data_IF_342747367683
#
_entry.id   IF_342747367683
#
_cell.length_a   1.000
_cell.length_b   1.000
_cell.length_c   1.000
_cell.angle_alpha   90.00
_cell.angle_beta   90.00
_cell.angle_gamma   90.00
#
_symmetry.space_group_name_H-M   'P 1'
#
loop_
_entity.id
_entity.type
_entity.pdbx_description
1 polymer ?
#
# COMPACT_ATOMS: atom_id res chain seq x y z
N UNK A 1 -11.84 25.97 10.19
CA UNK A 1 -11.33 25.01 8.80
C UNK A 1 -10.60 26.24 8.04
N UNK A 2 -10.13 26.98 8.40
CA UNK A 2 -8.71 27.90 7.98
C UNK A 2 -7.71 27.29 8.44
N UNK A 3 -7.88 27.39 9.66
CA UNK A 3 -5.88 27.43 10.31
C UNK A 3 -5.73 25.61 10.72
N UNK A 4 -6.63 24.61 10.39
CA UNK A 4 -6.62 23.21 9.65
C UNK A 4 -5.78 22.75 8.65
N UNK A 5 -6.36 23.46 7.72
CA UNK A 5 -5.93 23.40 6.21
C UNK A 5 -4.27 24.16 6.07
N UNK A 6 -4.21 25.46 6.86
CA UNK A 6 -2.86 26.43 7.20
C UNK A 6 -1.98 24.88 8.03
N UNK A 7 -2.25 24.34 8.56
CA UNK A 7 -1.47 23.88 9.28
C UNK A 7 -0.42 22.53 8.78
N UNK A 8 -1.86 21.78 8.22
CA UNK A 8 -1.56 20.38 7.20
C UNK A 8 -1.30 20.74 5.84
N UNK A 9 -0.97 22.18 5.71
CA UNK A 9 -0.33 22.74 4.27
C UNK A 9 1.01 23.38 4.63
N UNK A 10 1.28 23.65 5.61
CA UNK A 10 2.61 23.69 6.84
C UNK A 10 3.32 22.21 6.46
N UNK A 11 2.94 21.16 7.00
CA UNK A 11 3.32 20.08 6.68
C UNK A 11 3.51 19.51 5.82
N UNK A 12 2.60 19.78 4.82
CA UNK A 12 2.41 19.28 2.91
C UNK A 12 3.22 20.04 2.76
N UNK A 13 3.97 21.05 2.93
CA UNK A 13 4.95 21.94 2.41
C UNK A 13 6.50 21.22 2.33
N UNK A 14 6.71 20.43 3.20
CA UNK A 14 8.16 19.86 3.86
C UNK A 14 8.23 18.80 3.47
N UNK A 15 7.22 18.08 3.21
CA UNK A 15 7.08 16.80 2.43
C UNK A 15 6.92 16.65 0.88
N UNK A 16 6.10 17.64 0.28
CA UNK A 16 5.98 18.10 -1.39
C UNK A 16 7.21 18.47 -1.92
N UNK A 17 8.00 19.12 -1.04
CA UNK A 17 9.67 19.35 -0.87
C UNK A 17 10.58 17.95 -1.19
N UNK A 18 10.19 17.42 -0.35
CA UNK A 18 10.76 16.09 0.01
C UNK A 18 10.40 15.23 -1.73
N UNK A 19 9.25 14.99 -2.09
CA UNK A 19 8.72 14.95 -2.94
C UNK A 19 9.81 15.28 -4.52
N UNK A 20 9.12 16.53 -4.22
CA UNK A 20 9.77 17.08 -5.53
C UNK A 20 11.32 16.89 -5.64
N UNK A 21 11.97 16.55 -4.47
CA UNK A 21 13.11 16.40 -4.41
C UNK A 21 13.97 15.04 -4.74
N UNK A 22 12.85 14.28 -4.60
CA UNK A 22 13.66 12.54 -4.92
C UNK A 22 13.09 12.31 -6.70
N UNK A 23 11.96 13.19 -6.89
CA UNK A 23 11.83 13.81 -8.34
C UNK A 23 12.89 13.87 -9.51
N UNK A 24 14.08 14.56 -8.93
CA UNK A 24 15.01 15.53 -9.38
C UNK A 24 16.01 14.53 -9.01
N UNK A 25 16.12 13.62 -8.17
CA UNK A 25 17.60 12.93 -7.58
C UNK A 25 17.25 11.52 -7.24
N UNK A 26 16.67 10.71 -8.21
CA UNK A 26 15.87 9.64 -7.97
C UNK A 26 16.93 8.27 -7.89
N UNK A 27 18.18 8.22 -8.38
CA UNK A 27 19.31 7.34 -8.38
C UNK A 27 19.98 7.65 -6.87
N UNK A 28 19.88 8.77 -6.68
CA UNK A 28 20.52 9.42 -4.97
C UNK A 28 19.74 8.77 -4.04
N UNK A 29 18.34 8.56 -4.28
CA UNK A 29 17.36 8.48 -3.06
C UNK A 29 17.24 7.02 -3.08
N UNK A 30 17.46 6.16 -4.40
CA UNK A 30 17.22 4.81 -4.03
C UNK A 30 18.81 4.42 -3.75
N UNK A 31 19.80 4.92 -3.80
CA UNK A 31 21.30 5.05 -3.43
C UNK A 31 21.02 3.82 -1.88
N UNK A 32 20.47 5.78 -1.36
CA UNK A 32 20.41 6.07 0.38
C UNK A 32 19.42 4.69 0.89
N UNK A 33 18.55 4.41 -0.09
CA UNK A 33 17.40 3.33 0.61
C UNK A 33 18.10 1.86 0.56
N UNK A 34 19.11 1.75 -0.39
CA UNK A 34 19.47 0.61 -0.69
C UNK A 34 20.86 0.34 0.84
N UNK A 35 21.49 1.18 0.82
CA UNK A 35 22.32 1.66 1.71
C UNK A 35 21.87 1.30 3.47
N UNK A 36 20.84 2.45 3.51
CA UNK A 36 19.90 2.06 4.58
C UNK A 36 19.52 0.29 4.58
N UNK A 37 19.05 0.00 4.15
CA UNK A 37 18.45 -1.38 4.43
C UNK A 37 19.33 -2.65 4.79
N UNK A 38 20.87 -2.74 3.84
CA UNK A 38 21.66 -3.35 3.79
C UNK A 38 22.39 -2.95 5.32
N UNK A 39 22.82 -1.82 5.75
CA UNK A 39 23.44 -1.77 6.61
C UNK A 39 22.14 -2.14 8.00
N UNK A 40 20.82 -1.80 8.37
CA UNK A 40 20.04 -2.37 8.87
C UNK A 40 20.18 -3.80 9.18
N UNK A 41 19.98 -4.64 8.35
CA UNK A 41 19.81 -5.93 8.26
C UNK A 41 21.29 -6.75 8.46
N UNK A 42 22.18 -6.21 8.38
CA UNK A 42 23.07 -7.00 8.23
C UNK A 42 23.75 -8.27 9.44
N UNK A 43 22.82 -7.86 10.32
CA UNK A 43 23.35 -7.92 11.89
C UNK A 43 22.02 -9.33 11.92
N UNK A 44 20.81 -9.63 10.92
CA UNK A 44 20.35 -10.39 11.01
C UNK A 44 20.65 -12.02 10.07
N UNK A 45 19.90 -12.77 10.68
CA UNK A 45 20.10 -14.06 10.11
C UNK A 45 20.14 -14.29 8.71
N UNK A 46 19.48 -13.56 8.09
CA UNK A 46 19.72 -13.22 6.50
C UNK A 46 20.95 -12.37 6.25
N UNK A 47 20.86 -11.42 6.94
CA UNK A 47 21.74 -10.79 6.51
C UNK A 47 23.54 -11.59 6.53
N UNK A 48 23.54 -12.09 7.65
CA UNK A 48 24.61 -12.90 8.29
C UNK A 48 24.88 -14.14 6.88
N UNK A 49 23.70 -14.53 6.40
CA UNK A 49 23.92 -15.63 5.18
C UNK A 49 24.38 -15.11 4.20
N UNK A 50 24.17 -13.97 4.22
CA UNK A 50 24.53 -13.07 2.68
C UNK A 50 25.33 -12.22 2.99
N UNK A 51 26.37 -12.59 3.82
CA UNK A 51 27.43 -11.17 4.06
C UNK A 51 27.46 -9.70 4.18
N UNK A 52 26.09 -9.21 4.21
CA UNK A 52 25.72 -8.08 3.91
C UNK A 52 27.00 -6.77 4.33
N UNK A 53 27.48 -7.19 5.14
CA UNK A 53 28.74 -6.01 6.04
C UNK A 53 29.63 -6.02 4.86
N UNK A 54 29.85 -7.02 3.70
CA UNK A 54 30.73 -7.37 2.94
C UNK A 54 30.15 -6.41 1.40
N UNK A 55 28.90 -6.32 1.13
CA UNK A 55 28.42 -5.64 0.16
C UNK A 55 28.82 -3.95 0.11
N UNK A 56 29.17 -3.82 -0.99
CA UNK A 56 29.89 -2.23 -1.15
C UNK A 56 28.89 -1.89 -1.90
N UNK A 57 28.07 -2.48 -3.18
CA UNK A 57 27.41 -1.69 -4.28
C UNK A 57 26.27 -2.76 -4.50
N UNK A 58 25.33 -2.29 -5.41
CA UNK A 58 24.32 -2.79 -5.74
C UNK A 58 24.44 -3.64 -6.58
N UNK A 59 25.64 -3.87 -7.30
CA UNK A 59 26.03 -5.01 -8.23
C UNK A 59 26.34 -6.32 -7.54
N UNK A 60 27.10 -5.96 -6.55
CA UNK A 60 27.60 -6.67 -5.81
C UNK A 60 26.75 -7.40 -5.08
N UNK A 61 25.60 -6.74 -4.73
CA UNK A 61 24.82 -6.82 -3.50
C UNK A 61 23.46 -8.23 -4.84
N UNK A 62 23.24 -8.01 -5.82
CA UNK A 62 22.80 -8.32 -6.84
C UNK A 62 23.29 -9.75 -7.52
N UNK A 63 24.95 -9.62 -7.41
CA UNK A 63 25.39 -10.78 -7.48
C UNK A 63 25.24 -11.79 -6.42
N UNK A 64 25.12 -11.78 -5.15
CA UNK A 64 25.96 -12.31 -3.82
C UNK A 64 24.26 -12.94 -3.77
N UNK A 65 22.94 -12.16 -3.52
CA UNK A 65 21.52 -12.69 -3.37
C UNK A 65 21.04 -12.97 -4.44
N UNK A 66 20.48 -14.28 -4.52
CA UNK A 66 19.46 -14.69 -5.43
C UNK A 66 18.10 -13.82 -5.54
N UNK A 67 17.46 -13.72 -6.47
CA UNK A 67 15.84 -13.38 -6.98
C UNK A 67 15.34 -14.34 -6.01
N UNK A 68 14.54 -14.22 -5.24
CA UNK A 68 13.59 -14.80 -4.09
C UNK A 68 11.92 -14.83 -4.48
N UNK A 69 11.33 -16.30 -4.56
CA UNK A 69 9.65 -15.93 -4.55
C UNK A 69 9.20 -15.92 -3.55
N UNK A 70 7.77 -16.61 -3.46
CA UNK A 70 7.82 -16.46 -1.75
C UNK A 70 7.89 -18.11 -1.41
N UNK A 71 8.15 -18.71 -1.99
CA UNK A 71 8.55 -20.35 -1.44
C UNK A 71 9.93 -20.06 -0.75
N UNK A 72 10.64 -19.69 -1.82
CA UNK A 72 12.28 -19.11 -0.95
C UNK A 72 12.67 -18.62 0.16
N UNK A 73 11.60 -17.74 0.58
CA UNK A 73 11.47 -16.85 1.57
C UNK A 73 10.10 -17.51 2.40
N UNK A 74 9.71 -18.70 2.35
CA UNK A 74 8.56 -19.10 3.19
C UNK A 74 9.32 -19.50 4.46
N UNK A 75 10.54 -20.18 4.21
CA UNK A 75 11.22 -20.76 5.69
C UNK A 75 10.98 -20.11 6.89
N UNK A 76 11.78 -18.56 6.26
CA UNK A 76 12.38 -17.31 7.28
C UNK A 76 11.39 -17.02 7.78
N UNK A 77 10.49 -16.66 6.82
CA UNK A 77 8.98 -16.01 7.52
C UNK A 77 8.00 -17.22 8.50
N UNK A 78 8.00 -18.38 8.45
CA UNK A 78 7.76 -19.11 9.37
C UNK A 78 8.55 -19.35 10.67
N UNK A 79 9.74 -19.15 10.41
CA UNK A 79 10.57 -18.79 11.65
C UNK A 79 9.87 -17.54 12.64
N UNK A 80 10.06 -16.62 11.92
CA UNK A 80 9.06 -14.94 12.12
C UNK A 80 8.01 -15.26 13.15
N UNK A 81 6.74 -16.06 12.06
CA UNK A 81 5.62 -16.74 12.91
C UNK A 81 5.70 -17.52 13.97
N UNK A 82 6.47 -17.96 14.73
CA UNK A 82 7.09 -18.87 15.54
C UNK A 82 7.53 -18.21 17.19
N UNK A 83 7.79 -16.73 16.54
CA UNK A 83 8.02 -15.51 17.15
C UNK A 83 9.48 -15.85 17.60
N UNK A 84 10.41 -16.15 16.43
CA UNK A 84 11.83 -16.04 16.12
C UNK A 84 12.27 -14.22 15.86
N UNK A 85 13.50 -13.68 16.22
CA UNK A 85 13.39 -12.25 15.99
C UNK A 85 14.48 -12.25 15.29
N UNK A 86 14.77 -11.28 14.54
CA UNK A 86 15.93 -10.95 13.52
C UNK A 86 16.35 -11.84 12.75
N UNK A 87 15.08 -12.33 12.04
CA UNK A 87 15.33 -13.47 11.23
C UNK A 87 15.97 -12.69 9.48
N UNK A 88 14.49 -11.41 9.42
CA UNK A 88 14.90 -11.14 7.95
C UNK A 88 14.90 -10.09 7.95
N UNK A 89 14.71 -9.04 9.41
CA UNK A 89 14.68 -7.98 9.89
C UNK A 89 14.90 -7.36 10.78
N UNK A 90 16.03 -6.19 11.46
CA UNK A 90 16.97 -5.80 12.85
C UNK A 90 15.90 -6.21 13.70
N UNK A 91 14.37 -5.38 13.71
CA UNK A 91 13.74 -5.10 14.49
C UNK A 91 12.15 -5.99 14.99
N UNK A 92 11.26 -6.31 15.77
CA UNK A 92 10.62 -6.94 16.14
C UNK A 92 9.35 -7.14 15.04
N UNK A 93 9.15 -8.46 15.08
CA UNK A 93 7.70 -8.48 13.84
C UNK A 93 6.69 -9.24 14.23
N UNK A 94 5.73 -8.70 14.72
CA UNK A 94 4.72 -9.19 15.26
C UNK A 94 3.60 -9.56 14.14
N UNK A 95 3.29 -8.85 12.88
CA UNK A 95 2.00 -8.59 12.30
C UNK A 95 2.98 -9.22 11.15
N UNK A 96 1.37 -10.07 10.41
CA UNK A 96 1.72 -11.05 9.32
C UNK A 96 0.58 -10.16 7.92
N UNK A 97 0.52 -9.50 7.30
CA UNK A 97 -0.25 -9.20 6.08
C UNK A 97 -1.01 -10.78 5.49
N UNK A 98 -1.79 -11.21 5.29
CA UNK A 98 -2.24 -12.21 4.90
C UNK A 98 -2.11 -12.03 3.43
N UNK A 99 -1.88 -12.72 2.11
CA UNK A 99 -2.03 -12.27 1.17
C UNK A 99 -2.38 -13.48 -0.03
N UNK A 100 -3.75 -13.42 -1.17
CA UNK A 100 -4.00 -14.32 -2.50
C UNK A 100 -3.06 -14.85 -2.84
N UNK A 101 -2.27 -15.65 -2.20
CA UNK A 101 -1.44 -16.07 -3.56
C UNK A 101 -2.34 -17.51 -4.31
N UNK A 102 -1.82 -17.50 -5.60
CA UNK A 102 -2.71 -18.00 -6.97
C UNK A 102 -2.08 -19.43 -7.08
N UNK A 103 -0.64 -19.59 -6.27
CA UNK A 103 -0.27 -20.94 -6.03
C UNK A 103 -0.34 -21.82 -4.93
N UNK A 104 -1.04 -23.19 -4.75
CA UNK A 104 -1.26 -24.41 -4.18
C UNK A 104 -1.92 -23.61 -2.85
N UNK A 105 -3.60 -23.26 -2.82
CA UNK A 105 -4.06 -23.62 -1.32
C UNK A 105 -3.21 -23.10 -0.29
N UNK A 106 -2.17 -22.04 0.16
CA UNK A 106 -2.10 -21.62 0.97
C UNK A 106 -1.72 -20.06 1.08
N UNK A 107 -1.91 -19.40 1.48
CA UNK A 107 -2.09 -18.49 1.85
C UNK A 107 -0.72 -17.50 1.63
N UNK A 108 -0.29 -16.68 1.20
CA UNK A 108 1.01 -15.71 1.79
C UNK A 108 1.44 -15.16 3.01
N UNK A 109 2.08 -14.92 3.51
CA UNK A 109 2.11 -14.25 4.80
C UNK A 109 2.92 -13.31 4.56
N UNK A 110 3.41 -11.71 4.26
CA UNK A 110 4.14 -10.75 4.39
C UNK A 110 4.03 -10.59 5.58
N UNK A 111 5.72 -10.39 6.42
CA UNK A 111 6.03 -9.73 7.69
C UNK A 111 5.62 -8.08 7.50
N UNK A 112 5.31 -7.98 8.37
CA UNK A 112 4.82 -6.31 8.75
C UNK A 112 5.71 -5.54 9.88
N UNK A 113 6.75 -4.93 9.88
CA UNK A 113 7.36 -4.13 10.83
C UNK A 113 7.32 -3.10 10.58
N UNK A 114 7.71 -2.39 12.17
CA UNK A 114 7.24 -1.14 12.46
C UNK A 114 7.89 0.01 11.49
N UNK A 115 8.86 -0.13 10.71
CA UNK A 115 9.70 0.32 9.77
C UNK A 115 8.44 0.34 8.38
N UNK A 116 7.79 -0.66 8.19
CA UNK A 116 7.11 -0.90 7.01
C UNK A 116 6.06 -0.42 7.29
N UNK A 117 5.08 -0.41 8.75
CA UNK A 117 3.99 0.50 8.71
C UNK A 117 4.54 1.94 8.63
N UNK A 118 5.02 2.54 9.56
CA UNK A 118 5.63 3.84 9.20
C UNK A 118 6.20 4.14 8.33
N UNK A 119 7.45 4.01 7.72
CA UNK A 119 7.98 4.63 6.47
C UNK A 119 6.91 4.33 5.10
N UNK A 120 6.46 3.61 4.87
CA UNK A 120 6.02 3.05 3.75
C UNK A 120 4.36 3.09 3.64
N UNK A 121 3.46 1.94 4.69
CA UNK A 121 2.34 2.32 4.14
C UNK A 121 1.57 3.82 5.13
N UNK A 122 1.62 4.01 6.35
CA UNK A 122 1.16 5.28 7.14
C UNK A 122 1.68 6.69 6.16
N UNK A 123 3.18 6.97 5.88
CA UNK A 123 3.80 7.96 4.87
C UNK A 123 2.91 7.75 3.88
N UNK A 124 2.40 6.53 2.92
CA UNK A 124 2.03 6.77 1.59
C UNK A 124 0.83 7.49 1.93
N UNK A 125 -0.01 7.01 3.28
CA UNK A 125 -1.63 7.44 3.32
C UNK A 125 -1.28 9.35 3.40
N UNK A 126 -0.39 9.49 3.83
CA UNK A 126 -0.31 10.64 4.18
C UNK A 126 0.08 11.42 2.83
N UNK A 127 0.91 11.23 1.87
CA UNK A 127 1.30 11.63 0.94
C UNK A 127 0.44 11.69 -0.57
N UNK A 128 -0.53 10.32 -0.10
CA UNK A 128 -1.77 10.47 -1.26
C UNK A 128 -2.51 12.18 -0.98
N UNK A 129 -2.94 12.12 0.53
CA UNK A 129 -3.58 13.47 0.73
C UNK A 129 -2.60 14.90 0.42
N UNK A 130 -1.47 14.97 0.94
CA UNK A 130 -0.54 16.05 0.45
C UNK A 130 -0.48 16.27 -1.12
N UNK A 131 -0.20 15.35 -2.00
CA UNK A 131 -0.50 15.58 -3.42
C UNK A 131 -1.64 16.10 -3.97
N UNK A 132 -2.89 14.86 -3.15
CA UNK A 132 -4.38 16.07 -3.90
C UNK A 132 -4.33 17.11 -3.34
N UNK A 133 -4.27 17.62 -1.93
CA UNK A 133 -4.24 18.78 -1.93
C UNK A 133 -3.80 20.19 -2.33
N UNK A 134 -2.29 19.05 -2.90
CA UNK A 134 -1.12 20.49 -3.98
C UNK A 134 -2.09 20.31 -5.42
N UNK A 135 -3.12 19.04 -6.20
CA UNK A 135 -3.39 19.20 -7.08
C UNK A 135 -4.86 20.26 -7.14
N UNK A 136 -5.28 19.91 -5.71
CA UNK A 136 -6.97 21.13 -5.42
C UNK A 136 -7.00 21.63 -4.02
N UNK A 137 -6.28 23.04 -4.61
CA UNK A 137 -5.95 23.72 -3.00
C UNK A 137 -7.40 24.13 -2.64
N UNK A 138 -8.43 24.34 -3.09
CA UNK A 138 -9.44 24.69 -2.65
C UNK A 138 -11.04 23.50 -2.26
N UNK A 139 -9.71 22.18 -2.45
CA UNK A 139 -10.92 21.06 -2.08
C UNK A 139 -11.17 21.33 -0.23
N UNK A 140 -12.44 20.95 -0.47
CA UNK A 140 -13.39 20.34 1.03
C UNK A 140 -13.41 19.01 1.80
N UNK A 141 -12.41 18.12 1.53
CA UNK A 141 -12.68 16.67 1.03
C UNK A 141 -12.66 16.46 3.19
N UNK A 142 -11.67 17.29 3.45
CA UNK A 142 -11.63 16.72 4.85
C UNK A 142 -13.06 17.39 5.88
N UNK A 143 -13.55 18.25 5.42
CA UNK A 143 -15.08 18.37 5.53
C UNK A 143 -16.07 17.77 6.43
N UNK A 144 -15.77 16.39 5.56
CA UNK A 144 -16.38 14.98 6.08
C UNK A 144 -16.01 13.95 6.40
N UNK A 145 -16.22 12.51 6.31
CA UNK A 145 -15.79 11.45 6.32
C UNK A 145 -14.96 10.27 5.32
N UNK A 146 -14.02 10.00 6.12
CA UNK A 146 -13.50 8.99 4.68
C UNK A 146 -13.83 7.69 5.44
N UNK A 147 -14.80 7.09 4.38
CA UNK A 147 -15.47 5.54 4.37
C UNK A 147 -14.11 4.54 4.11
N UNK A 148 -13.83 3.63 4.85
CA UNK A 148 -12.74 2.92 4.25
C UNK A 148 -13.30 1.00 4.55
N UNK A 149 -12.85 0.37 3.29
CA UNK A 149 -13.62 -1.46 3.16
C UNK A 149 -12.78 -1.63 3.42
N UNK A 150 -12.50 -2.41 4.31
CA UNK A 150 -11.31 -3.29 4.99
C UNK A 150 -11.25 -4.68 5.01
N UNK A 151 -10.42 -5.46 5.05
CA UNK A 151 -10.95 -6.94 5.27
C UNK A 151 -11.04 -7.67 6.75
N UNK A 152 -10.22 -8.61 7.20
CA UNK A 152 -10.78 -8.85 8.46
C UNK A 152 -9.09 -9.28 8.87
N UNK A 153 -8.82 -9.64 10.26
CA UNK A 153 -8.51 -9.90 11.42
C UNK A 153 -8.36 -10.88 11.50
N UNK A 154 -7.31 -11.61 12.24
CA UNK A 154 -7.32 -13.01 12.61
C UNK A 154 -5.55 -13.40 13.90
N UNK A 155 -5.83 -14.26 14.88
CA UNK A 155 -4.59 -14.49 15.98
C UNK A 155 -4.00 -15.30 15.43
N UNK A 156 -3.14 -15.27 15.53
CA UNK A 156 -2.00 -16.23 14.67
C UNK A 156 -1.97 -17.99 15.52
N UNK A 157 -2.11 -18.85 15.47
CA UNK A 157 -2.27 -19.79 16.34
C UNK A 157 -0.79 -20.43 16.58
N UNK A 158 0.46 -20.34 15.86
CA UNK A 158 1.76 -20.32 16.17
C UNK A 158 2.49 -19.47 17.07
N UNK A 159 2.02 -18.63 17.80
CA UNK A 159 3.10 -17.90 18.62
C UNK A 159 1.61 -16.90 19.25
N UNK A 160 1.88 -16.99 20.82
CA UNK A 160 0.27 -15.90 21.61
C UNK A 160 0.82 -14.50 21.23
N UNK A 161 2.01 -14.66 20.86
CA UNK A 161 2.42 -12.33 20.19
C UNK A 161 2.36 -12.08 18.59
N UNK A 162 1.81 -12.86 18.02
CA UNK A 162 1.97 -12.81 16.53
C UNK A 162 0.77 -12.83 16.16
N UNK A 163 0.46 -11.95 15.04
CA UNK A 163 -1.23 -11.62 14.67
C UNK A 163 -0.98 -11.67 12.86
N UNK A 164 -2.35 -12.15 12.59
CA UNK A 164 -2.59 -12.06 10.86
C UNK A 164 -3.27 -11.52 10.44
N UNK A 165 -3.57 -11.16 9.41
CA UNK A 165 -4.87 -10.69 8.74
C UNK A 165 -4.84 -10.06 7.50
N UNK A 166 -5.58 -9.49 6.68
CA UNK A 166 -5.70 -8.71 5.81
C UNK A 166 -4.50 -7.14 5.50
N UNK A 167 -3.96 -6.87 4.77
CA UNK A 167 -3.27 -6.19 5.53
C UNK A 167 -3.78 -4.56 5.45
N UNK A 168 -4.88 -4.12 4.98
CA UNK A 168 -5.88 -3.33 5.61
C UNK A 168 -6.38 -3.32 7.08
N UNK A 169 -6.56 -4.47 7.24
CA UNK A 169 -6.71 -5.15 8.93
C UNK A 169 -5.85 -4.78 9.93
N UNK A 170 -4.58 -5.28 9.66
CA UNK A 170 -3.56 -4.83 10.12
C UNK A 170 -3.30 -3.03 10.43
N UNK A 171 -3.38 -2.50 9.48
CA UNK A 171 -2.93 -1.46 9.18
C UNK A 171 -4.09 -0.35 10.30
N UNK A 172 -5.34 -0.85 10.11
CA UNK A 172 -7.02 -0.30 11.13
C UNK A 172 -5.93 -0.69 12.33
N UNK A 173 -5.47 -1.68 12.80
CA UNK A 173 -5.09 -2.09 14.36
C UNK A 173 -3.77 -1.39 15.03
N UNK A 174 -3.26 -0.50 13.67
CA UNK A 174 -1.76 0.35 14.16
C UNK A 174 -2.43 1.15 14.06
N UNK A 175 -3.28 1.82 13.45
CA UNK A 175 -3.51 3.06 13.66
C UNK A 175 -3.60 3.79 14.42
N UNK A 176 -3.37 5.35 14.51
CA UNK A 176 -3.84 5.81 16.16
C UNK A 176 -5.15 6.73 16.88
N UNK A 177 -5.97 6.04 17.72
CA UNK A 177 -6.79 6.19 18.00
C UNK A 177 -7.74 7.72 17.08
N UNK A 178 -6.98 8.76 17.24
CA UNK A 178 -8.03 10.26 16.67
C UNK A 178 -8.22 10.12 15.47
N UNK A 179 -7.56 9.03 14.56
CA UNK A 179 -8.04 8.62 13.40
C UNK A 179 -9.39 8.27 12.69
N UNK A 180 -9.76 7.80 14.06
CA UNK A 180 -11.45 7.48 13.76
C UNK A 180 -12.58 8.25 14.21
N UNK A 181 -11.51 9.94 14.54
CA UNK A 181 -12.75 10.49 14.75
C UNK A 181 -13.01 11.26 12.83
N UNK A 182 -12.46 10.81 11.89
CA UNK A 182 -12.75 11.18 10.65
C UNK A 182 -13.33 9.77 9.50
N UNK A 183 -12.51 8.67 10.28
CA UNK A 183 -12.46 7.54 9.12
C UNK A 183 -14.07 6.87 9.72
N UNK A 184 -14.62 5.96 9.08
CA UNK A 184 -15.97 5.17 9.15
C UNK A 184 -15.65 4.13 8.27
N UNK A 185 -16.57 2.93 8.86
CA UNK A 185 -16.65 2.98 10.34
C UNK A 185 -15.84 2.66 11.13
N UNK A 186 -16.09 2.99 12.45
CA UNK A 186 -15.40 2.40 13.31
C UNK A 186 -14.39 0.99 13.17
N UNK A 187 -13.60 0.53 13.95
CA UNK A 187 -12.55 -0.44 14.06
C UNK A 187 -13.37 -1.77 14.53
N UNK A 188 -14.20 -1.64 15.38
CA UNK A 188 -15.28 -3.13 15.50
C UNK A 188 -16.28 -3.16 14.36
N UNK A 189 -16.46 -2.56 13.62
CA UNK A 189 -17.22 -2.83 12.55
C UNK A 189 -16.21 -2.81 11.23
N UNK A 190 -15.54 -2.52 11.13
CA UNK A 190 -14.37 -2.66 9.87
C UNK A 190 -13.67 -3.65 10.11
N UNK A 191 -13.70 -4.09 11.26
CA UNK A 191 -12.89 -5.66 11.44
C UNK A 191 -13.81 -7.16 11.42
N UNK A 192 -14.98 -6.85 11.62
CA UNK A 192 -15.56 -7.99 11.26
C UNK A 192 -15.17 -8.74 10.45
N UNK A 193 -15.43 -10.08 10.75
CA UNK A 193 -14.89 -11.52 10.04
C UNK A 193 -16.54 -11.38 9.22
N UNK A 194 -17.62 -11.85 9.63
CA UNK A 194 -18.85 -12.15 8.65
C UNK A 194 -19.13 -11.08 7.35
N UNK A 195 -19.15 -11.47 6.39
CA UNK A 195 -19.24 -10.31 5.49
C UNK A 195 -20.58 -9.76 5.20
N UNK A 196 -21.43 -10.17 5.35
CA UNK A 196 -23.22 -9.68 5.11
C UNK A 196 -23.22 -8.84 6.58
N UNK A 197 -23.13 -9.43 7.72
CA UNK A 197 -23.28 -8.67 9.00
C UNK A 197 -22.27 -7.42 9.08
N UNK A 198 -21.17 -6.99 8.64
CA UNK A 198 -20.52 -6.21 8.67
C UNK A 198 -20.98 -5.38 7.63
N UNK A 199 -21.49 -5.93 5.90
CA UNK A 199 -22.11 -4.64 5.14
C UNK A 199 -23.50 -3.92 5.73
N UNK A 200 -23.97 -4.91 6.62
CA UNK A 200 -25.40 -4.10 7.17
C UNK A 200 -24.98 -3.21 8.17
N UNK A 201 -23.89 -3.44 9.02
CA UNK A 201 -23.18 -2.91 9.85
C UNK A 201 -22.60 -1.18 9.46
N UNK A 202 -21.98 -1.34 8.34
CA UNK A 202 -21.23 -0.48 7.50
C UNK A 202 -22.01 0.30 6.85
N UNK A 203 -23.06 0.01 6.29
CA UNK A 203 -24.37 0.73 5.82
C UNK A 203 -24.69 2.06 7.25
N UNK A 204 -25.57 1.20 8.46
CA UNK A 204 -25.99 1.74 9.06
C UNK A 204 -25.08 2.80 9.62
N UNK A 205 -23.65 2.60 10.14
CA UNK A 205 -22.65 3.54 10.07
C UNK A 205 -22.54 4.50 9.13
N UNK A 206 -22.63 4.59 8.28
CA UNK A 206 -22.28 5.56 7.39
C UNK A 206 -23.26 6.47 6.31
N UNK A 207 -24.63 5.58 6.58
CA UNK A 207 -25.90 5.85 5.39
C UNK A 207 -26.53 7.79 5.70
N UNK A 208 -26.11 7.98 7.39
CA UNK A 208 -26.54 9.07 7.58
C UNK A 208 -25.11 10.05 8.02
N UNK A 209 -24.01 9.73 7.68
CA UNK A 209 -22.82 10.64 7.56
C UNK A 209 -22.71 11.61 6.27
N UNK A 210 -21.38 12.44 6.12
CA UNK A 210 -21.23 13.29 5.36
C UNK A 210 -19.49 12.76 5.10
N UNK A 211 -20.14 11.52 4.18
CA UNK A 211 -18.69 10.85 3.22
C UNK A 211 -18.18 11.58 1.96
N UNK A 212 -17.22 11.78 2.60
CA UNK A 212 -16.34 12.74 1.22
C UNK A 212 -15.33 12.35 0.67
N UNK A 213 -14.59 11.36 1.65
CA UNK A 213 -13.86 9.98 0.35
C UNK A 213 -14.33 8.97 0.67
N UNK A 214 -13.97 8.14 -0.52
CA UNK A 214 -14.12 6.39 -0.13
C UNK A 214 -12.52 5.82 -0.27
N UNK A 215 -12.05 5.04 0.28
CA UNK A 215 -10.82 4.12 0.33
C UNK A 215 -10.56 2.93 0.24
N UNK A 216 -10.17 2.24 -0.96
CA UNK A 216 -10.16 1.13 -1.18
C UNK A 216 -10.46 0.06 -2.08
N UNK A 217 -11.35 -1.48 -2.24
CA UNK A 217 -10.93 -1.86 -3.90
C UNK A 217 -12.15 -1.28 -4.46
N UNK A 218 -12.26 -1.34 -5.51
CA UNK A 218 -13.60 -0.83 -6.03
C UNK A 218 -14.47 -2.35 -6.34
N UNK A 219 -14.09 -3.00 -6.93
CA UNK A 219 -15.12 -4.13 -6.66
C UNK A 219 -16.39 -4.25 -5.74
N UNK A 220 -15.46 -4.65 -4.27
CA UNK A 220 -16.06 -4.38 -3.13
C UNK A 220 -17.43 -3.11 -2.75
N UNK A 221 -16.50 -2.02 -3.05
CA UNK A 221 -17.36 -0.61 -2.49
C UNK A 221 -18.41 -0.55 -3.90
N UNK A 222 -18.17 -1.45 -4.92
CA UNK A 222 -19.10 -1.20 -6.07
C UNK A 222 -20.26 -1.79 -5.20
N UNK A 223 -20.82 -2.97 -4.46
CA UNK A 223 -21.42 -4.11 -3.99
C UNK A 223 -21.86 -3.63 -2.45
N UNK A 224 -21.33 -2.52 -2.15
CA UNK A 224 -21.91 -1.78 -0.72
C UNK A 224 -22.36 -1.02 -1.43
N UNK A 225 -22.23 0.35 -2.21
CA UNK A 225 -22.79 1.46 -3.08
C UNK A 225 -24.22 0.96 -3.45
N UNK A 226 -24.39 -0.26 -3.99
CA UNK A 226 -25.46 -0.38 -4.74
C UNK A 226 -26.46 -1.01 -3.48
N UNK A 227 -26.10 -1.44 -2.22
CA UNK A 227 -26.93 -1.91 -1.08
C UNK A 227 -26.92 -0.71 0.13
N UNK A 228 -26.57 0.58 -0.63
CA UNK A 228 -26.14 1.89 0.29
C UNK A 228 -27.52 2.35 -0.54
N UNK A 229 -27.66 2.17 -1.67
CA UNK A 229 -28.43 2.70 -2.57
C UNK A 229 -29.92 2.68 -2.44
N UNK A 230 -29.75 0.98 -2.56
CA UNK A 230 -31.43 0.01 -2.12
C UNK A 230 -32.17 0.76 -0.75
N UNK A 231 -31.19 0.30 -0.24
CA UNK A 231 -31.29 1.16 1.51
C UNK A 231 -31.99 1.98 1.62
N UNK A 232 -31.47 3.53 1.30
CA UNK A 232 -31.93 4.33 1.04
C UNK A 232 -32.96 5.28 0.15
N UNK A 233 -32.90 3.83 -0.79
CA UNK A 233 -34.02 4.67 -1.97
C UNK A 233 -33.66 5.47 -2.93
N UNK A 234 -32.15 5.32 -2.99
CA UNK A 234 -31.60 6.37 -4.14
C UNK A 234 -31.32 6.01 -5.39
N UNK A 235 -31.47 6.82 -6.33
CA UNK A 235 -30.96 6.58 -7.57
C UNK A 235 -30.15 6.82 -7.91
N UNK A 236 -28.97 7.41 -6.88
CA UNK A 236 -27.53 7.26 -7.24
C UNK A 236 -26.89 7.64 -5.55
N UNK A 237 -25.34 7.77 -5.60
CA UNK A 237 -24.91 8.08 -4.29
C UNK A 237 -24.78 9.79 -3.76
N UNK A 238 -24.68 10.54 -4.92
CA UNK A 238 -24.62 12.04 -4.52
C UNK A 238 -26.21 12.35 -4.02
N UNK A 239 -27.74 11.83 -4.01
CA UNK A 239 -28.55 11.81 -3.25
C UNK A 239 -28.40 11.22 -1.27
N UNK A 240 -27.64 10.71 -1.08
CA UNK A 240 -27.16 9.97 -0.18
C UNK A 240 -26.20 11.01 0.62
N UNK A 241 -24.89 11.11 -0.11
CA UNK A 241 -23.46 11.64 0.32
C UNK A 241 -22.92 12.81 -0.64
N UNK A 242 -24.03 13.97 -0.42
CA UNK A 242 -23.94 15.65 -2.00
C UNK A 242 -22.47 15.78 -1.68
N UNK A 243 -21.58 15.80 -0.72
CA UNK A 243 -20.10 16.14 -0.86
C UNK A 243 -19.37 14.97 -1.40
N UNK A 244 -19.47 13.99 -1.45
CA UNK A 244 -18.84 12.81 -1.85
C UNK A 244 -17.46 13.67 -3.29
N UNK A 245 -16.74 13.28 -2.89
CA UNK A 245 -15.60 14.14 -4.16
C UNK A 245 -14.42 13.16 -4.21
N UNK A 246 -14.02 12.28 -3.75
CA UNK A 246 -12.62 11.32 -4.09
C UNK A 246 -12.95 9.84 -3.58
N UNK A 247 -12.51 8.98 -4.40
CA UNK A 247 -12.42 7.72 -4.66
C UNK A 247 -10.76 7.80 -4.97
N UNK A 248 -9.96 6.90 -3.03
CA UNK A 248 -8.65 6.36 -3.58
C UNK A 248 -8.68 4.72 -3.66
N UNK A 249 -8.17 4.04 -4.79
CA UNK A 249 -8.58 3.24 -4.89
C UNK A 249 -7.21 2.40 -5.14
N UNK A 250 -7.28 1.08 -5.32
CA UNK A 250 -6.19 0.04 -5.62
C UNK A 250 -6.22 -1.63 -5.61
N UNK A 251 -5.36 -2.09 -5.76
CA UNK A 251 -5.58 -3.93 -6.01
C UNK A 251 -6.32 -4.39 -7.10
N UNK A 252 -6.93 -3.81 -8.23
CA UNK A 252 -7.92 -3.62 -9.22
C UNK A 252 -7.84 -3.14 -10.38
N UNK A 253 -7.62 -3.25 -11.84
CA UNK A 253 -7.47 -2.34 -12.43
C UNK A 253 -9.01 -1.56 -12.29
N UNK A 254 -9.34 -0.21 -12.63
CA UNK A 254 -10.16 -0.01 -12.39
C UNK A 254 -11.43 0.42 -13.79
N UNK A 255 -10.79 0.10 -15.03
CA UNK A 255 -11.50 0.47 -16.17
C UNK A 255 -12.45 -0.11 -16.72
N UNK A 256 -12.92 -1.43 -16.08
CA UNK A 256 -14.00 -2.43 -16.31
C UNK A 256 -14.96 -2.27 -15.15
N UNK A 257 -15.01 -1.20 -14.65
CA UNK A 257 -16.21 -0.22 -13.29
C UNK A 257 -15.86 1.25 -13.54
N UNK A 258 -15.43 1.57 -14.22
CA UNK A 258 -15.05 3.30 -14.62
C UNK A 258 -17.18 3.63 -15.01
N UNK A 259 -17.43 3.15 -16.50
CA UNK A 259 -18.54 3.45 -16.62
C UNK A 259 -19.89 3.15 -15.24
N UNK A 260 -19.79 1.93 -15.02
CA UNK A 260 -20.47 2.11 -13.36
C UNK A 260 -20.65 3.13 -12.74
N UNK A 261 -19.15 3.31 -12.47
CA UNK A 261 -19.25 4.13 -11.22
C UNK A 261 -19.63 5.55 -11.45
N UNK A 262 -19.54 6.38 -12.61
CA UNK A 262 -19.77 7.15 -13.39
C UNK A 262 -21.50 7.31 -13.19
N UNK A 263 -22.09 5.91 -13.62
CA UNK A 263 -23.72 5.90 -13.47
C UNK A 263 -24.33 6.08 -12.08
N UNK A 264 -23.42 5.17 -11.16
CA UNK A 264 -23.83 5.70 -9.53
C UNK A 264 -23.24 7.09 -9.07
N UNK A 265 -22.34 7.64 -9.45
CA UNK A 265 -22.12 8.67 -9.14
C UNK A 265 -21.70 9.71 -10.12
N UNK A 266 -22.73 10.34 -10.55
CA UNK A 266 -23.01 10.96 -11.40
C UNK A 266 -22.68 12.88 -11.40
N UNK A 267 -21.08 12.49 -11.15
CA UNK A 267 -20.65 13.95 -11.16
C UNK A 267 -19.25 14.23 -11.56
N UNK A 268 -18.88 15.17 -12.46
CA UNK A 268 -17.78 15.36 -13.12
C UNK A 268 -17.28 16.33 -11.93
N UNK A 269 -17.26 16.64 -10.52
CA UNK A 269 -16.14 16.95 -9.34
C UNK A 269 -15.84 15.91 -9.41
N UNK A 270 -15.62 14.40 -9.11
CA UNK A 270 -15.36 13.59 -8.40
C UNK A 270 -14.61 12.77 -9.25
N UNK A 271 -13.26 12.63 -8.28
CA UNK A 271 -12.32 12.15 -8.79
C UNK A 271 -11.43 10.55 -8.02
N UNK A 272 -11.12 10.31 -9.16
CA UNK A 272 -10.55 8.37 -8.83
C UNK A 272 -9.46 8.83 -9.18
N UNK A 273 -8.60 8.49 -7.71
CA UNK A 273 -7.18 8.39 -8.16
C UNK A 273 -6.44 6.83 -7.45
N UNK A 274 -5.94 6.74 -8.38
CA UNK A 274 -4.81 5.32 -8.48
C UNK A 274 -3.72 5.21 -7.77
N UNK A 275 -3.93 3.89 -7.06
CA UNK A 275 -2.51 3.75 -6.22
C UNK A 275 -1.85 1.98 -6.44
N UNK A 276 -0.59 2.24 -6.63
CA UNK A 276 -0.36 1.15 -6.84
C UNK A 276 -0.03 0.55 -5.24
N UNK A 277 -0.57 -0.58 -4.52
CA UNK A 277 -0.28 -1.32 -3.23
C UNK A 277 -0.31 -2.89 -3.04
N UNK A 278 0.13 -3.26 -2.53
CA UNK A 278 0.34 -4.75 -2.23
C UNK A 278 0.66 -5.07 -0.53
N UNK A 279 0.92 -6.10 0.14
CA UNK A 279 0.85 -6.64 1.50
C UNK A 279 2.44 -6.46 1.33
N UNK A 280 3.32 -6.49 0.16
CA UNK A 280 4.78 -6.50 0.50
C UNK A 280 5.08 -5.13 0.39
N UNK A 281 4.20 -3.80 0.40
CA UNK A 281 4.85 -2.66 0.34
C UNK A 281 3.51 -1.47 -0.34
N UNK A 282 3.83 -0.17 -0.54
CA UNK A 282 3.44 0.63 -1.32
C UNK A 282 4.13 1.44 -2.26
N UNK A 283 3.79 1.33 -3.46
CA UNK A 283 5.03 1.13 -4.87
C UNK A 283 4.18 2.40 -5.09
N UNK A 284 3.33 2.71 -6.11
CA UNK A 284 2.80 3.81 -6.74
C UNK A 284 1.76 4.59 -6.44
N UNK A 285 1.86 5.97 -6.32
CA UNK A 285 0.49 7.01 -6.32
C UNK A 285 0.38 8.08 -7.92
N UNK A 286 -0.60 8.23 -8.42
CA UNK A 286 -1.45 8.88 -9.00
C UNK A 286 -0.82 10.27 -9.01
N UNK A 287 0.08 10.51 -9.24
CA UNK A 287 0.37 12.01 -8.68
C UNK A 287 0.22 13.66 -9.79
N UNK A 288 -0.35 13.58 -11.43
CA UNK A 288 -0.57 13.70 -12.09
C UNK A 288 -1.70 13.68 -12.98
N UNK A 289 -2.85 14.20 -12.76
CA UNK A 289 -3.99 13.10 -13.27
C UNK A 289 -4.29 13.81 -14.59
N UNK A 290 -3.64 14.66 -15.51
CA UNK A 290 -3.54 14.32 -16.56
C UNK A 290 -3.22 12.82 -16.87
N UNK A 291 -2.27 12.17 -16.38
CA UNK A 291 -1.70 10.76 -17.03
C UNK A 291 -2.61 9.61 -16.11
N UNK A 292 -2.65 8.87 -17.07
CA UNK A 292 -2.81 7.27 -16.38
C UNK A 292 -1.80 6.50 -15.43
N UNK A 293 -0.41 7.34 -15.93
CA UNK A 293 0.54 7.17 -15.15
C UNK A 293 0.33 7.21 -13.74
N UNK A 294 1.60 6.65 -12.96
CA UNK A 294 1.87 6.70 -11.37
C UNK A 294 3.78 6.93 -11.18
N UNK A 295 2.94 7.98 -9.87
CA UNK A 295 4.45 8.00 -9.58
C UNK A 295 5.15 7.06 -8.94
N UNK A 296 6.99 6.55 -9.05
CA UNK A 296 7.02 5.25 -8.15
C UNK A 296 7.18 6.10 -7.10
N UNK A 297 7.33 5.71 -5.67
CA UNK A 297 7.94 6.29 -4.38
C UNK A 297 8.96 5.60 -4.07
N UNK A 298 10.01 6.50 -3.92
CA UNK A 298 11.45 5.92 -4.03
C UNK A 298 12.05 5.83 -2.65
N UNK A 299 11.03 6.57 -1.63
CA UNK A 299 11.75 6.88 -0.16
C UNK A 299 10.95 6.24 0.88
N UNK A 300 10.25 5.23 0.81
CA UNK A 300 9.45 4.28 1.52
C UNK A 300 9.94 3.08 1.96
N UNK A 301 11.48 2.93 2.24
CA UNK A 301 11.74 2.22 3.02
C UNK A 301 12.06 0.68 1.87
N UNK A 302 12.29 0.82 0.50
CA UNK A 302 12.01 -0.16 -0.55
C UNK A 302 12.71 0.70 -1.81
N UNK A 303 14.03 -0.54 -2.07
CA UNK A 303 14.50 -0.37 -3.37
C UNK A 303 14.36 -1.45 -4.22
N UNK A 304 14.28 -1.07 -5.78
CA UNK A 304 13.96 -1.09 -6.49
C UNK A 304 14.89 -2.01 -7.66
N UNK A 305 14.67 -2.91 -7.78
CA UNK A 305 15.29 -3.98 -9.43
C UNK A 305 14.06 -4.05 -10.13
N UNK A 306 14.43 -4.57 -11.90
CA UNK A 306 13.66 -4.06 -12.56
C UNK A 306 14.05 -5.59 -13.57
N UNK A 307 13.45 -6.52 -14.03
CA UNK A 307 14.04 -7.17 -14.93
C UNK A 307 12.95 -7.57 -15.51
N UNK A 308 13.27 -7.46 -16.96
CA UNK A 308 13.00 -7.00 -18.53
C UNK A 308 12.54 -8.49 -18.40
N UNK A 309 11.07 -8.62 -19.17
CA UNK A 309 10.19 -8.87 -18.99
C UNK A 309 10.52 -10.50 -19.91
N UNK A 310 11.38 -10.30 -21.26
CA UNK A 310 12.19 -10.94 -22.18
C UNK A 310 12.87 -11.90 -21.40
N UNK A 311 13.85 -11.03 -20.58
CA UNK A 311 14.75 -11.93 -20.13
C UNK A 311 14.56 -12.79 -18.67
N UNK A 312 12.90 -12.38 -17.85
CA UNK A 312 12.71 -13.61 -16.83
C UNK A 312 11.89 -14.43 -17.95
N UNK A 313 11.06 -14.63 -18.82
CA UNK A 313 10.54 -15.59 -19.44
C UNK A 313 11.94 -16.72 -20.03
N UNK A 314 13.17 -15.90 -20.09
CA UNK A 314 14.76 -16.78 -20.70
C UNK A 314 14.99 -17.44 -19.74
N UNK A 315 14.27 -17.42 -18.39
CA UNK A 315 14.95 -17.36 -17.25
C UNK A 315 16.69 -16.61 -16.50
N UNK A 316 16.74 -15.57 -16.97
CA UNK A 316 17.69 -14.80 -16.58
C UNK A 316 17.37 -14.32 -15.39
N UNK A 317 18.30 -14.05 -14.93
CA UNK A 317 18.20 -13.10 -13.74
C UNK A 317 19.22 -11.82 -13.25
N UNK A 318 19.59 -11.03 -14.48
CA UNK A 318 19.96 -9.79 -14.38
C UNK A 318 19.43 -8.90 -14.53
N UNK A 319 19.18 -8.20 -13.37
CA UNK A 319 18.29 -6.82 -13.05
C UNK A 319 18.77 -5.74 -13.96
N UNK A 320 17.88 -5.18 -14.27
CA UNK A 320 18.30 -3.25 -14.95
C UNK A 320 18.28 -2.73 -13.33
N UNK A 321 18.91 -1.69 -13.50
CA UNK A 321 18.78 -0.48 -12.25
C UNK A 321 17.94 0.35 -12.61
N UNK A 322 17.50 1.10 -11.53
CA UNK A 322 16.47 2.28 -12.03
C UNK A 322 16.99 3.07 -13.29
N UNK A 323 18.13 3.33 -13.11
CA UNK A 323 19.13 4.40 -14.16
C UNK A 323 18.80 4.16 -15.27
N UNK A 324 18.72 2.68 -15.52
CA UNK A 324 18.96 1.88 -17.25
C UNK A 324 17.70 1.50 -17.40
N UNK A 325 16.41 1.78 -16.51
CA UNK A 325 15.16 1.37 -17.58
C UNK A 325 14.57 2.06 -18.76
N UNK A 326 13.92 1.35 -19.65
CA UNK A 326 13.50 2.06 -21.16
C UNK A 326 11.94 1.89 -20.74
N UNK A 327 11.69 3.34 -21.45
CA UNK A 327 10.55 3.93 -21.41
C UNK A 327 9.48 2.85 -22.49
N UNK A 328 8.58 2.06 -22.24
CA UNK A 328 7.66 1.31 -22.88
C UNK A 328 8.22 -0.42 -22.99
N UNK A 329 9.13 -0.48 -22.09
CA UNK A 329 9.29 -2.13 -22.19
C UNK A 329 8.66 -2.65 -20.68
N UNK A 330 8.35 -3.73 -20.98
CA UNK A 330 7.58 -4.29 -19.92
C UNK A 330 8.96 -4.67 -18.87
N UNK A 331 8.78 -4.93 -17.36
CA UNK A 331 9.64 -5.54 -16.55
C UNK A 331 9.00 -5.86 -15.94
N UNK A 332 9.47 -6.88 -14.51
CA UNK A 332 9.05 -7.81 -13.86
C UNK A 332 9.47 -6.65 -12.63
N UNK A 333 8.93 -6.76 -11.42
CA UNK A 333 9.47 -5.74 -10.67
C UNK A 333 9.93 -6.51 -8.94
N UNK A 334 11.27 -5.95 -9.12
CA UNK A 334 11.56 -6.87 -7.86
C UNK A 334 12.33 -5.73 -6.71
N UNK A 335 11.48 -6.23 -5.46
CA UNK A 335 12.05 -5.38 -3.81
C UNK A 335 12.49 -5.81 -3.28
N UNK A 336 13.26 -5.02 -2.26
CA UNK A 336 13.90 -5.19 -0.99
C UNK A 336 13.69 -4.62 -0.20
N UNK A 337 12.94 -4.60 1.17
CA UNK A 337 12.53 -3.35 1.71
C UNK A 337 12.44 -3.59 3.49
N UNK A 338 12.24 -2.47 4.03
CA UNK A 338 12.30 -2.54 5.51
C UNK A 338 11.23 -3.13 6.24
N UNK A 339 10.50 -4.25 5.25
CA UNK A 339 9.95 -5.64 5.53
C UNK A 339 10.74 -6.47 6.40
N UNK A 340 11.79 -6.95 5.55
CA UNK A 340 12.83 -7.81 5.51
C UNK A 340 12.30 -8.83 4.21
N UNK A 341 11.79 -8.51 2.95
CA UNK A 341 11.75 -8.82 2.05
C UNK A 341 13.29 -8.57 1.40
N UNK A 342 13.72 -9.35 0.77
CA UNK A 342 14.88 -9.34 -0.18
C UNK A 342 15.05 -9.97 -1.57
N UNK A 343 15.53 -9.07 -2.45
CA UNK A 343 15.14 -9.46 -3.87
C UNK A 343 14.21 -10.26 -4.47
N UNK A 344 12.59 -9.24 -3.46
CA UNK A 344 11.85 -10.11 -3.82
C UNK A 344 11.30 -10.24 -4.88
N UNK A 345 10.94 -11.34 -5.95
CA UNK A 345 9.55 -10.62 -6.90
C UNK A 345 8.25 -11.01 -6.58
N UNK A 346 7.33 -9.80 -7.26
CA UNK A 346 6.41 -9.43 -6.32
C UNK A 346 5.20 -10.08 -7.57
N UNK A 347 5.99 -10.60 -9.20
CA UNK A 347 5.00 -11.13 -9.54
C UNK A 347 3.79 -9.92 -10.45
N UNK A 348 4.51 -8.57 -9.97
CA UNK A 348 3.85 -8.16 -11.20
C UNK A 348 4.97 -7.10 -12.04
N UNK A 349 4.33 -6.73 -12.94
CA UNK A 349 4.42 -6.01 -14.08
C UNK A 349 4.23 -4.27 -14.23
N UNK A 350 5.75 -4.15 -14.68
CA UNK A 350 5.34 -2.38 -14.88
C UNK A 350 5.81 -2.20 -16.44
N UNK A 351 5.69 -0.78 -17.09
CA UNK A 351 5.86 -0.95 -18.65
C UNK A 351 6.42 0.87 -18.56
#
# INVERSE_FOLDING_TARGET
>A
MPLINSILNLINYSRLGEIEYFKKNPIEIQENQFKMLINRASGTYFGQKYFFNEIQDRNEFAARVPIHDYDDIKSYIHRLMKGEQNVLWNTETKWFAKSSGTTSDKSKFIPITNESLEDCHFRSGKDIFAIYVNNYPETNIFSGKTLTLGGSTSVNPLSENSYYGDLSAVLIQNLPFWTYFKRIPKPEIALMEEWEEKMQSMIEASINKNVTILVGVPSWFLVFLKRLMQKAGANNILEIWPNLKLFIYGGVNFLPYEEVYHSIIPSDKMMYLETYNASEGFFGIQDDLSSDDMLLMLDYGIYYEFLKLEDFNQGKTQTTMLEDVVVGENYAMIISTNGGLWRYLIGDTIT
#
